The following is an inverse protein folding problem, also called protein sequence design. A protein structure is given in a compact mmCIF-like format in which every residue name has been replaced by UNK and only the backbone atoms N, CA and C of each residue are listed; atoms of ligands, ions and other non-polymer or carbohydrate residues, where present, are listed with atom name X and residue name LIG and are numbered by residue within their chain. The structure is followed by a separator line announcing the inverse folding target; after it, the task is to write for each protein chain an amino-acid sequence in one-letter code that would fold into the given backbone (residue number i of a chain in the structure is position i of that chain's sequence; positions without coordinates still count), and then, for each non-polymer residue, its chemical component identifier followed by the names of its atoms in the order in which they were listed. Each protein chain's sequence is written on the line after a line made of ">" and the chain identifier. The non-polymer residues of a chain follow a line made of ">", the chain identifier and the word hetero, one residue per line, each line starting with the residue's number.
data_IF_862432496810
#
_entry.id   IF_862432496810
#
_cell.length_a   1.000
_cell.length_b   1.000
_cell.length_c   1.000
_cell.angle_alpha   90.00
_cell.angle_beta   90.00
_cell.angle_gamma   90.00
#
_symmetry.space_group_name_H-M   'P 1'
#
loop_
_entity.id
_entity.type
_entity.pdbx_description
1 polymer ?
#
# COMPACT_ATOMS: atom_id res chain seq x y z
N UNK A 1 -32.93 -15.35 -2.72
CA UNK A 1 -32.14 -14.60 -2.64
C UNK A 1 -31.30 -15.21 -1.02
N UNK A 2 -31.95 -14.87 0.25
CA UNK A 2 -31.46 -15.20 1.51
C UNK A 2 -30.88 -16.39 1.49
N UNK A 3 -31.41 -17.42 0.99
CA UNK A 3 -31.25 -18.83 1.37
C UNK A 3 -28.97 -19.09 0.79
N UNK A 4 -29.10 -18.24 -0.36
CA UNK A 4 -27.78 -18.36 -1.10
C UNK A 4 -26.76 -17.31 -0.28
N UNK A 5 -27.59 -16.42 0.19
CA UNK A 5 -26.94 -15.72 0.86
C UNK A 5 -26.09 -16.16 2.27
N UNK A 6 -27.25 -16.94 3.09
CA UNK A 6 -26.81 -17.55 4.04
C UNK A 6 -25.88 -19.12 3.81
N UNK A 7 -25.80 -19.54 2.39
CA UNK A 7 -24.79 -20.67 1.89
C UNK A 7 -23.46 -20.15 1.62
N UNK A 8 -23.32 -19.08 1.30
CA UNK A 8 -21.89 -18.18 1.25
C UNK A 8 -21.13 -17.39 2.55
N UNK A 9 -22.24 -17.39 3.70
CA UNK A 9 -21.71 -16.80 4.52
C UNK A 9 -21.41 -18.07 5.57
N UNK A 10 -21.77 -19.40 5.32
CA UNK A 10 -21.52 -20.33 6.20
C UNK A 10 -20.11 -21.07 5.45
N UNK A 11 -19.69 -20.77 4.50
CA UNK A 11 -18.15 -21.06 3.80
C UNK A 11 -17.62 -19.95 4.96
N UNK A 12 -16.63 -21.17 5.62
CA UNK A 12 -15.64 -21.04 6.75
C UNK A 12 -14.30 -19.88 6.12
N UNK A 13 -14.29 -20.64 4.81
CA UNK A 13 -12.63 -20.18 4.38
C UNK A 13 -13.05 -18.69 3.44
N UNK A 14 -14.17 -18.59 3.05
CA UNK A 14 -14.61 -17.27 2.47
C UNK A 14 -14.72 -15.87 3.57
N UNK A 15 -15.08 -16.37 4.70
CA UNK A 15 -15.90 -16.03 5.57
C UNK A 15 -14.54 -15.22 6.77
N UNK A 16 -13.33 -16.41 6.73
CA UNK A 16 -12.39 -16.00 7.04
C UNK A 16 -10.95 -15.24 6.31
N UNK A 17 -11.40 -15.08 4.74
CA UNK A 17 -10.37 -14.25 3.90
C UNK A 17 -11.42 -13.51 4.11
N UNK A 18 -12.69 -13.11 4.11
CA UNK A 18 -13.04 -11.48 3.99
C UNK A 18 -12.95 -10.76 5.90
N UNK A 19 -12.97 -11.54 6.66
CA UNK A 19 -12.61 -10.71 8.04
C UNK A 19 -10.92 -10.49 8.06
N UNK A 20 -10.39 -10.92 7.57
CA UNK A 20 -8.88 -10.89 7.31
C UNK A 20 -8.55 -9.96 6.12
N UNK A 21 -9.34 -9.56 5.06
CA UNK A 21 -9.20 -8.47 4.08
C UNK A 21 -9.79 -7.34 5.08
N UNK A 22 -10.77 -7.44 5.91
CA UNK A 22 -11.10 -6.30 6.46
C UNK A 22 -10.08 -5.82 7.38
N UNK A 23 -9.81 -6.31 8.18
CA UNK A 23 -8.77 -6.12 8.86
C UNK A 23 -7.11 -5.63 8.47
N UNK A 24 -7.34 -5.82 7.16
CA UNK A 24 -5.74 -5.08 6.33
C UNK A 24 -6.11 -3.79 6.08
N UNK A 25 -7.32 -3.88 5.17
CA UNK A 25 -7.64 -2.41 5.12
C UNK A 25 -7.72 -0.91 6.08
N UNK A 26 -8.69 -1.86 7.54
CA UNK A 26 -8.18 -1.17 8.38
C UNK A 26 -7.18 -0.85 8.83
N UNK A 27 -6.23 -1.18 8.91
CA UNK A 27 -4.71 -0.81 8.96
C UNK A 27 -4.23 -0.11 7.96
N UNK A 28 -4.36 -0.82 6.98
CA UNK A 28 -4.11 0.15 5.31
C UNK A 28 -4.23 1.33 5.04
N UNK A 29 -5.89 1.99 5.77
CA UNK A 29 -6.27 3.24 5.10
C UNK A 29 -5.23 4.27 5.84
N UNK A 30 -5.16 4.38 7.11
CA UNK A 30 -4.38 5.17 8.06
C UNK A 30 -3.03 5.31 7.12
N UNK A 31 -1.95 4.39 7.43
CA UNK A 31 -0.84 4.51 6.25
C UNK A 31 -1.46 5.38 4.96
N UNK A 32 -2.32 4.88 4.38
CA UNK A 32 -2.44 5.47 2.62
C UNK A 32 -2.42 7.24 2.90
N UNK A 33 -3.47 7.46 4.03
CA UNK A 33 -4.13 8.60 4.25
C UNK A 33 -2.71 9.86 4.42
N UNK A 34 -2.14 9.31 5.35
CA UNK A 34 -0.55 10.08 6.23
C UNK A 34 0.21 10.10 5.37
N UNK A 35 0.66 9.12 4.33
CA UNK A 35 2.12 9.45 3.20
C UNK A 35 2.10 10.54 2.66
N UNK A 36 1.49 11.22 2.09
CA UNK A 36 1.36 12.68 1.48
C UNK A 36 2.03 13.13 2.49
N UNK A 37 1.52 13.54 3.41
CA UNK A 37 1.26 14.62 4.96
C UNK A 37 2.92 14.24 5.64
N UNK A 38 3.20 12.91 5.77
CA UNK A 38 4.46 12.38 5.92
C UNK A 38 5.77 12.64 5.07
N UNK A 39 5.79 12.54 3.88
CA UNK A 39 6.73 12.90 2.83
C UNK A 39 7.11 14.40 2.70
N UNK A 40 5.73 15.25 2.77
CA UNK A 40 5.42 16.93 2.88
C UNK A 40 6.35 17.74 4.21
N UNK A 41 6.27 16.51 5.28
CA UNK A 41 7.01 17.38 6.32
C UNK A 41 8.40 16.34 6.47
N UNK A 42 8.95 15.26 5.74
CA UNK A 42 9.89 14.79 5.67
C UNK A 42 10.84 15.70 4.54
N UNK A 43 10.46 15.41 4.18
CA UNK A 43 11.26 16.60 2.52
C UNK A 43 10.99 17.78 2.14
N UNK A 44 10.30 18.33 3.37
CA UNK A 44 9.82 20.04 2.79
C UNK A 44 10.08 20.04 1.52
N UNK A 45 9.19 18.94 0.62
CA UNK A 45 8.63 19.44 -0.64
C UNK A 45 7.42 20.04 -0.79
N UNK A 46 6.54 20.70 -1.48
CA UNK A 46 5.43 20.98 -1.54
C UNK A 46 4.45 19.88 -1.52
N UNK A 47 3.29 19.98 -1.27
CA UNK A 47 2.13 19.63 -1.04
C UNK A 47 1.73 18.54 -2.45
N UNK A 48 1.74 19.48 -3.19
CA UNK A 48 1.21 19.23 -4.69
C UNK A 48 2.28 18.30 -5.38
N UNK A 49 4.00 18.46 -5.41
CA UNK A 49 4.89 17.24 -5.62
C UNK A 49 4.80 16.04 -4.59
N UNK A 50 4.88 16.22 -3.60
CA UNK A 50 4.64 14.30 -2.75
C UNK A 50 3.27 14.00 -3.11
N UNK A 51 1.73 14.72 -3.56
CA UNK A 51 1.02 13.93 -4.04
C UNK A 51 1.25 13.75 -5.03
N UNK A 52 1.47 14.34 -6.35
CA UNK A 52 1.79 13.80 -7.54
C UNK A 52 2.74 12.55 -7.42
N UNK A 53 3.56 12.70 -6.77
CA UNK A 53 5.08 11.66 -6.75
C UNK A 53 3.92 9.89 -6.58
N UNK A 54 3.21 10.04 -5.04
CA UNK A 54 2.93 9.25 -4.54
C UNK A 54 1.12 8.69 -5.16
N UNK A 55 0.61 9.74 -5.80
CA UNK A 55 -0.42 9.10 -6.72
C UNK A 55 -0.03 8.38 -7.84
N UNK A 56 0.67 8.92 -8.63
CA UNK A 56 1.34 8.67 -9.93
C UNK A 56 1.95 6.97 -9.54
N UNK A 57 3.05 6.61 -8.65
CA UNK A 57 3.29 5.55 -8.27
C UNK A 57 2.45 4.67 -7.83
N UNK A 58 1.45 4.95 -7.36
CA UNK A 58 0.37 4.22 -6.51
C UNK A 58 -0.58 3.33 -7.67
N UNK A 59 -1.02 4.93 -8.79
CA UNK A 59 -1.61 4.27 -9.95
C UNK A 59 -0.90 3.31 -10.87
N UNK A 60 0.51 3.77 -11.14
CA UNK A 60 1.01 2.83 -12.19
C UNK A 60 1.12 1.03 -11.26
N UNK A 61 1.40 1.39 -10.48
CA UNK A 61 2.30 -0.22 -9.67
C UNK A 61 0.68 -0.76 -9.45
N UNK A 62 -0.51 0.12 -8.81
CA UNK A 62 -1.37 -0.74 -9.14
C UNK A 62 -2.35 -1.76 -10.04
N UNK A 63 -2.14 -0.71 -11.25
CA UNK A 63 -2.37 -1.23 -12.68
C UNK A 63 -1.70 -2.62 -13.31
N UNK A 64 0.18 -1.96 -12.96
CA UNK A 64 0.34 -3.19 -13.57
C UNK A 64 0.35 -4.81 -12.67
N UNK A 65 -0.25 -4.76 -10.82
CA UNK A 65 -0.60 -5.28 -10.24
C UNK A 65 -1.82 -6.42 -10.13
N UNK A 66 -2.68 -5.40 -10.73
CA UNK A 66 -4.18 -5.66 -10.82
C UNK A 66 -3.86 -6.27 -12.70
N UNK A 67 -3.27 -5.92 -13.33
CA UNK A 67 -3.31 -6.77 -14.69
C UNK A 67 -2.39 -8.30 -14.77
N UNK A 68 -1.20 -8.34 -13.76
CA UNK A 68 -0.35 -9.30 -13.77
C UNK A 68 -1.62 -10.21 -12.56
N UNK A 69 -1.93 -9.83 -11.85
CA UNK A 69 -2.94 -10.55 -11.12
C UNK A 69 -3.78 -11.73 -11.61
N UNK A 70 -4.69 -10.76 -12.77
CA UNK A 70 -5.95 -11.00 -13.40
C UNK A 70 -5.55 -12.09 -14.34
N UNK A 71 -4.31 -12.10 -15.18
CA UNK A 71 -3.40 -13.30 -15.71
C UNK A 71 -3.27 -14.28 -15.50
N UNK A 72 -2.78 -13.96 -14.42
CA UNK A 72 -2.21 -15.66 -13.60
C UNK A 72 -3.28 -16.02 -12.86
N UNK A 73 -4.29 -15.49 -12.40
CA UNK A 73 -5.83 -16.36 -11.65
C UNK A 73 -6.67 -16.94 -12.83
N UNK A 74 -6.89 -16.53 -14.13
CA UNK A 74 -6.85 -16.42 -15.10
C UNK A 74 -6.58 -18.01 -15.61
N UNK A 75 -5.06 -18.38 -15.72
CA UNK A 75 -4.36 -19.40 -16.33
C UNK A 75 -3.96 -20.18 -15.06
N UNK A 76 -3.90 -19.75 -13.89
CA UNK A 76 -3.35 -20.98 -13.30
C UNK A 76 -5.21 -21.43 -12.50
N UNK A 77 -6.18 -21.12 -12.26
CA UNK A 77 -6.96 -21.10 -11.53
C UNK A 77 -6.74 -21.47 -10.52
N UNK A 78 -5.66 -20.84 -9.12
CA UNK A 78 -5.78 -21.38 -7.66
C UNK A 78 -6.92 -21.83 -7.29
N UNK A 79 -6.18 -22.91 -6.35
CA UNK A 79 -7.47 -22.93 -5.29
C UNK A 79 -7.19 -22.36 -3.84
N UNK A 80 -8.84 -22.40 -3.81
CA UNK A 80 -9.38 -21.37 -2.76
C UNK A 80 -8.72 -21.24 -1.45
N UNK A 81 -7.62 -22.40 -1.15
CA UNK A 81 -6.56 -22.43 0.27
C UNK A 81 -5.02 -21.76 -0.10
N UNK A 82 -4.89 -21.88 -1.33
CA UNK A 82 -3.87 -21.32 -1.75
C UNK A 82 -3.39 -19.32 -1.91
N UNK A 83 -5.05 -19.22 -2.22
CA UNK A 83 -5.35 -17.61 -2.27
C UNK A 83 -5.52 -16.75 -0.80
N UNK A 84 -5.56 -18.22 0.32
CA UNK A 84 -6.04 -17.47 1.88
C UNK A 84 -4.31 -17.73 2.28
N UNK A 85 -3.63 -18.34 1.35
CA UNK A 85 -1.94 -18.23 2.65
C UNK A 85 -1.49 -17.13 1.33
N UNK A 86 -1.70 -16.67 -0.08
CA UNK A 86 -1.11 -15.58 -0.67
C UNK A 86 -1.41 -14.51 0.12
N UNK A 87 -2.80 -14.25 0.57
CA UNK A 87 -2.98 -13.04 1.16
C UNK A 87 -2.74 -12.93 2.48
N UNK A 88 -2.39 -13.95 3.49
CA UNK A 88 -1.87 -13.80 4.90
C UNK A 88 0.23 -13.39 4.61
N UNK A 89 0.78 -13.93 3.53
CA UNK A 89 1.78 -13.57 2.83
C UNK A 89 2.10 -11.92 3.00
N UNK A 90 1.25 -11.50 1.42
CA UNK A 90 0.85 -10.32 1.52
C UNK A 90 0.77 -9.27 2.76
N UNK A 91 -0.23 -9.86 3.50
CA UNK A 91 -0.18 -8.76 4.90
C UNK A 91 1.11 -8.70 5.30
N UNK A 92 1.82 -9.90 6.02
CA UNK A 92 2.90 -10.22 6.42
C UNK A 92 4.19 -8.73 5.51
N UNK A 93 4.06 -8.97 4.50
CA UNK A 93 5.17 -8.02 3.86
C UNK A 93 4.66 -7.11 3.67
N UNK A 94 3.60 -6.23 3.43
CA UNK A 94 3.05 -5.01 3.84
C UNK A 94 3.38 -4.47 5.49
N UNK A 95 2.84 -5.43 6.63
CA UNK A 95 3.68 -4.52 7.81
C UNK A 95 5.43 -4.72 7.80
N UNK A 96 5.53 -5.34 7.10
CA UNK A 96 7.00 -5.53 7.60
C UNK A 96 7.55 -4.04 6.70
N UNK A 97 7.28 -4.14 5.44
CA UNK A 97 7.23 -2.98 4.58
C UNK A 97 7.20 -1.56 5.24
N UNK A 98 5.39 -1.65 6.19
CA UNK A 98 5.47 0.27 6.85
C UNK A 98 6.36 -0.10 7.92
N UNK A 99 6.80 -0.70 8.51
CA UNK A 99 8.00 -0.90 9.70
C UNK A 99 9.46 -0.58 9.42
N UNK A 100 9.53 -0.85 7.79
CA UNK A 100 11.00 -1.07 7.42
C UNK A 100 11.07 0.68 7.09
N UNK A 101 9.52 1.29 6.57
CA UNK A 101 9.65 2.43 6.18
C UNK A 101 9.77 3.57 7.61
N UNK A 102 9.23 3.39 8.51
CA UNK A 102 9.05 3.71 9.73
C UNK A 102 10.69 4.11 10.42
N UNK A 103 11.56 3.11 9.97
CA UNK A 103 12.44 2.89 10.38
C UNK A 103 13.46 3.97 9.37
N UNK A 104 13.56 3.84 8.11
CA UNK A 104 14.34 4.22 7.70
C UNK A 104 14.20 5.84 8.03
N UNK A 105 12.43 6.43 7.96
CA UNK A 105 12.34 7.41 8.30
C UNK A 105 13.44 8.57 9.61
N UNK A 106 14.80 7.43 10.24
CA UNK A 106 15.40 8.16 11.38
C UNK A 106 16.68 7.88 11.11
N UNK A 107 17.25 7.90 10.13
CA UNK A 107 18.44 7.98 9.25
C UNK A 107 18.66 8.95 8.54
N UNK A 108 18.31 10.00 7.98
CA UNK A 108 18.63 10.84 6.42
C UNK A 108 18.48 12.23 7.17
N UNK A 109 18.25 12.55 8.81
CA UNK A 109 18.50 13.71 9.23
C UNK A 109 19.66 14.57 9.64
N UNK A 110 20.88 13.28 9.36
CA UNK A 110 21.94 13.59 10.14
C UNK A 110 23.20 14.28 9.00
N UNK A 111 22.14 13.75 7.84
CA UNK A 111 23.42 13.84 6.88
C UNK A 111 23.00 15.41 5.52
N UNK A 112 21.71 15.89 5.71
CA UNK A 112 22.28 17.07 4.68
C UNK A 112 21.47 18.26 5.26
N UNK A 113 22.67 19.04 6.22
CA UNK A 113 22.75 20.34 6.29
C UNK A 113 24.24 20.56 6.80
N UNK A 114 25.00 20.90 5.78
CA UNK A 114 25.42 22.29 6.64
C UNK A 114 25.65 23.58 4.96
N UNK A 115 24.98 24.26 4.53
CA UNK A 115 25.60 25.55 4.03
C UNK A 115 25.77 25.44 2.93
N UNK A 116 25.04 25.90 1.59
CA UNK A 116 25.06 27.28 0.91
C UNK A 116 24.40 27.98 0.86
N UNK A 117 24.43 29.44 0.74
CA UNK A 117 23.68 31.09 0.90
C UNK A 117 23.28 31.51 -0.74
N UNK A 118 22.13 31.79 -0.90
CA UNK A 118 22.05 32.46 -1.94
C UNK A 118 21.88 31.72 -3.78
N UNK A 119 20.93 31.52 -4.19
CA UNK A 119 20.31 31.56 -5.45
C UNK A 119 18.67 31.07 -6.29
N UNK A 120 18.54 32.33 -6.32
CA UNK A 120 17.02 31.70 -6.93
C UNK A 120 17.41 30.71 -8.18
N UNK A 121 16.45 30.16 -8.50
CA UNK A 121 15.34 30.12 -9.97
C UNK A 121 14.26 28.98 -10.02
N UNK A 122 13.24 29.26 -9.92
CA UNK A 122 12.04 29.20 -11.13
C UNK A 122 11.98 27.83 -11.89
N UNK A 123 11.07 27.32 -12.21
CA UNK A 123 10.62 26.47 -13.20
C UNK A 123 10.88 25.00 -13.23
N UNK A 124 10.09 24.37 -13.77
CA UNK A 124 8.63 23.49 -14.38
C UNK A 124 7.65 22.86 -14.08
#
# INVERSE_FOLDING_TARGET
>A
MIKTFKRVMHNRTLMMNNFAAVFYFLGYMPYWIFLPKYIETQYRQSASASSLITGSMGLVFSAVGILLSGIVISKYKPKARSLAAWNVLVGFISVSGIISYAYLGCSDMDNKIPLLPNGDSSSE
#
